data_IF_164806651947
#
_entry.id   IF_164806651947
#
_cell.length_a   1.000
_cell.length_b   1.000
_cell.length_c   1.000
_cell.angle_alpha   90.00
_cell.angle_beta   90.00
_cell.angle_gamma   90.00
#
_symmetry.space_group_name_H-M   'P 1'
#
loop_
_entity.id
_entity.type
_entity.pdbx_description
1 polymer ?
#
# COMPACT_ATOMS: atom_id res chain seq x y z
N UNK A 1 36.49 -29.23 -14.08
CA UNK A 1 35.17 -28.63 -14.61
C UNK A 1 34.49 -27.76 -14.00
N UNK A 2 34.39 -26.56 -14.69
CA UNK A 2 34.21 -25.20 -13.93
C UNK A 2 32.98 -25.24 -13.68
N UNK A 3 32.78 -24.35 -12.54
CA UNK A 3 32.00 -23.73 -11.66
C UNK A 3 30.58 -23.26 -12.08
N UNK A 4 29.55 -23.25 -11.42
CA UNK A 4 28.66 -22.22 -11.37
C UNK A 4 27.77 -22.07 -12.46
N UNK A 5 26.71 -22.77 -12.11
CA UNK A 5 25.21 -22.05 -13.40
C UNK A 5 24.58 -21.67 -12.25
N UNK A 6 25.23 -20.08 -11.98
CA UNK A 6 24.52 -19.03 -10.91
C UNK A 6 22.82 -18.88 -11.64
N UNK A 7 22.23 -18.97 -10.47
CA UNK A 7 20.35 -18.30 -10.75
C UNK A 7 20.38 -17.31 -11.52
N UNK A 8 20.15 -16.97 -13.01
CA UNK A 8 19.66 -16.15 -13.06
C UNK A 8 18.04 -15.79 -13.39
N UNK A 9 17.87 -15.29 -11.88
CA UNK A 9 16.38 -14.67 -11.59
C UNK A 9 16.69 -13.21 -12.34
N UNK A 10 16.06 -13.14 -13.26
CA UNK A 10 16.06 -11.69 -14.00
C UNK A 10 14.75 -11.28 -13.99
N UNK A 11 14.43 -10.71 -12.60
CA UNK A 11 12.67 -10.04 -12.67
C UNK A 11 13.75 -8.75 -12.27
N UNK A 12 13.97 -7.86 -13.06
CA UNK A 12 15.04 -6.67 -13.00
C UNK A 12 14.16 -5.93 -13.73
N UNK A 13 13.13 -4.78 -13.40
CA UNK A 13 12.31 -4.00 -14.05
C UNK A 13 11.07 -3.19 -13.94
N UNK A 14 10.55 -3.93 -12.62
CA UNK A 14 9.23 -3.29 -12.04
C UNK A 14 8.74 -2.80 -10.99
N UNK A 15 10.60 -3.90 -9.86
CA UNK A 15 9.69 -4.37 -8.85
C UNK A 15 9.90 -3.32 -7.76
N UNK A 16 10.28 -2.48 -7.30
CA UNK A 16 10.72 -1.61 -6.47
C UNK A 16 9.25 -0.72 -6.14
N UNK A 17 8.68 -0.13 -7.51
CA UNK A 17 7.55 0.68 -7.12
C UNK A 17 6.44 -0.15 -7.22
N UNK A 18 6.15 -1.06 -7.87
CA UNK A 18 5.03 -1.89 -7.68
C UNK A 18 4.55 -2.66 -6.49
N UNK A 19 5.84 -3.12 -5.85
CA UNK A 19 5.70 -3.97 -4.55
C UNK A 19 5.49 -2.48 -3.44
N UNK A 20 5.89 -1.09 -3.69
CA UNK A 20 5.73 -0.50 -2.98
C UNK A 20 4.13 -0.04 -2.91
N UNK A 21 3.48 -0.03 -4.02
CA UNK A 21 2.03 0.25 -4.82
C UNK A 21 0.70 -0.60 -4.10
N UNK A 22 1.65 -2.09 -4.10
CA UNK A 22 0.96 -3.01 -3.63
C UNK A 22 0.55 -3.17 -2.31
N UNK A 23 1.64 -2.90 -1.79
CA UNK A 23 1.73 -2.99 -0.28
C UNK A 23 1.29 -1.80 0.44
N UNK A 24 1.14 -0.47 -0.14
CA UNK A 24 0.54 0.74 0.47
C UNK A 24 -1.29 0.26 0.19
N UNK A 25 -1.42 0.11 -0.71
CA UNK A 25 -2.84 -0.07 -0.90
C UNK A 25 -3.23 -1.34 -0.34
N UNK A 26 -2.46 -2.61 0.35
CA UNK A 26 -3.14 -3.45 0.71
C UNK A 26 -3.38 -3.34 1.83
N UNK A 27 -2.41 -2.00 2.96
CA UNK A 27 -2.37 -1.82 3.79
C UNK A 27 -3.50 -0.67 3.84
N UNK A 28 -4.06 0.08 2.99
CA UNK A 28 -4.61 1.27 3.25
C UNK A 28 -6.07 0.30 3.05
N UNK A 29 -6.34 -0.67 2.00
CA UNK A 29 -7.61 -1.24 1.99
C UNK A 29 -8.08 -2.50 3.32
N UNK A 30 -7.01 -3.12 4.19
CA UNK A 30 -6.61 -3.76 5.25
C UNK A 30 -7.66 -2.72 6.65
N UNK A 31 -6.81 -1.42 6.37
CA UNK A 31 -7.26 -0.32 7.38
C UNK A 31 -8.38 0.14 7.28
N UNK A 32 -8.89 0.52 5.92
CA UNK A 32 -10.20 1.25 5.92
C UNK A 32 -11.55 0.14 5.62
N UNK A 33 -11.13 -1.02 5.45
CA UNK A 33 -11.96 -2.01 5.81
C UNK A 33 -12.35 -2.36 6.89
N UNK A 34 -11.58 -2.68 8.13
CA UNK A 34 -11.92 -2.49 9.69
C UNK A 34 -12.10 -1.56 9.64
N UNK A 35 -11.94 -0.05 9.70
CA UNK A 35 -12.58 1.42 10.02
C UNK A 35 -13.78 1.16 9.79
N UNK A 36 -13.93 1.24 8.00
CA UNK A 36 -15.74 1.00 7.39
C UNK A 36 -16.28 -0.02 8.21
N UNK A 37 -15.94 -1.44 8.65
CA UNK A 37 -16.80 -2.30 9.11
C UNK A 37 -17.17 -2.11 10.46
N UNK A 38 -16.39 -0.87 11.70
CA UNK A 38 -16.60 -0.78 12.72
C UNK A 38 -17.57 0.29 12.33
N UNK A 39 -17.38 1.27 11.70
CA UNK A 39 -17.75 2.89 11.52
C UNK A 39 -19.44 2.59 11.03
N UNK A 40 -19.24 0.86 9.86
CA UNK A 40 -20.83 0.64 9.50
C UNK A 40 -21.35 0.21 10.61
N UNK A 41 -21.42 -0.68 11.33
CA UNK A 41 -22.02 -1.36 12.16
C UNK A 41 -22.12 -0.65 13.60
N UNK A 42 -21.04 0.43 13.95
CA UNK A 42 -21.47 1.20 14.93
C UNK A 42 -22.12 2.41 15.07
N UNK A 43 -22.45 3.06 13.76
CA UNK A 43 -22.51 4.47 13.59
C UNK A 43 -24.04 4.49 12.79
N UNK A 44 -23.79 3.72 11.38
CA UNK A 44 -24.68 4.17 10.26
C UNK A 44 -25.74 2.99 10.02
N UNK A 45 -25.67 1.68 10.95
CA UNK A 45 -26.34 0.61 10.87
C UNK A 45 -26.20 0.07 9.77
N UNK A 46 -25.27 0.67 8.59
CA UNK A 46 -25.27 0.21 7.28
C UNK A 46 -24.11 -0.23 6.68
N UNK A 47 -23.36 -1.36 7.06
CA UNK A 47 -22.56 -2.14 6.62
C UNK A 47 -21.73 -1.42 4.99
N UNK A 48 -22.74 -1.10 3.93
CA UNK A 48 -22.49 -1.37 2.93
C UNK A 48 -22.03 0.37 2.74
N UNK A 49 -22.79 1.14 3.49
CA UNK A 49 -22.17 2.85 3.91
C UNK A 49 -21.04 3.08 4.57
N UNK A 50 -20.51 2.00 5.17
CA UNK A 50 -19.57 1.74 6.39
C UNK A 50 -18.30 1.15 5.54
N UNK A 51 -18.70 0.26 4.59
CA UNK A 51 -17.94 -0.29 3.91
C UNK A 51 -16.82 0.26 2.58
N UNK A 52 -18.06 1.25 2.24
CA UNK A 52 -18.18 2.02 0.98
C UNK A 52 -17.13 3.49 1.56
N UNK A 53 -17.58 3.93 2.47
CA UNK A 53 -16.70 4.61 2.90
C UNK A 53 -15.30 4.12 3.72
N UNK A 54 -15.33 3.08 4.13
CA UNK A 54 -13.81 2.67 4.43
C UNK A 54 -12.95 2.35 3.71
N UNK A 55 -13.76 1.87 2.02
CA UNK A 55 -13.11 1.06 1.54
C UNK A 55 -12.59 2.58 0.13
N UNK A 56 -12.64 3.40 0.31
CA UNK A 56 -12.40 4.81 -0.37
C UNK A 56 -11.52 5.49 0.72
N UNK A 57 -11.63 5.23 1.69
CA UNK A 57 -10.70 6.47 2.98
C UNK A 57 -9.44 5.48 2.73
N UNK A 58 -9.50 4.28 2.75
CA UNK A 58 -8.17 2.97 3.16
C UNK A 58 -7.76 3.25 1.48
N UNK A 59 -8.16 2.72 0.34
CA UNK A 59 -7.55 3.53 -0.99
C UNK A 59 -7.18 4.51 -1.36
N UNK A 60 -7.68 5.67 -0.92
CA UNK A 60 -7.37 6.99 -1.16
C UNK A 60 -5.95 6.99 -0.09
N UNK A 61 -5.68 6.67 1.22
CA UNK A 61 -4.55 6.80 1.97
C UNK A 61 -3.55 6.09 1.43
N UNK A 62 -4.13 4.31 0.96
CA UNK A 62 -2.92 2.93 0.83
C UNK A 62 -2.58 3.88 -0.33
N UNK A 63 -3.12 4.52 -1.54
CA UNK A 63 -2.59 5.28 -2.92
C UNK A 63 -1.83 6.34 -2.67
N UNK A 64 -2.22 6.96 -1.94
CA UNK A 64 -1.99 8.24 -1.38
C UNK A 64 -0.38 8.10 -0.60
N UNK A 65 0.21 7.01 0.28
CA UNK A 65 1.34 6.81 0.92
C UNK A 65 2.11 5.62 -0.47
N UNK A 66 1.51 5.29 -0.98
CA UNK A 66 1.90 4.50 -1.73
C UNK A 66 2.91 5.41 -2.83
N UNK A 67 2.12 6.71 -3.45
CA UNK A 67 2.38 7.46 -4.12
C UNK A 67 2.97 8.76 -3.31
N UNK A 68 3.25 8.93 -2.72
CA UNK A 68 3.46 9.98 -1.89
C UNK A 68 4.87 9.55 -1.56
N UNK A 69 4.99 8.47 -1.22
CA UNK A 69 6.97 8.15 -1.14
C UNK A 69 7.62 8.11 -2.16
N UNK A 70 6.86 8.77 -3.35
CA UNK A 70 7.54 9.05 -4.57
C UNK A 70 7.65 10.26 -4.65
N UNK A 71 6.87 11.07 -3.96
CA UNK A 71 6.73 12.81 -4.05
C UNK A 71 7.41 13.22 -2.43
N UNK A 72 7.55 12.96 -1.58
CA UNK A 72 8.22 12.74 -0.07
C UNK A 72 9.63 12.29 0.06
N UNK A 73 10.02 12.23 -1.15
CA UNK A 73 11.67 12.00 -0.98
C UNK A 73 12.61 13.12 -0.74
N UNK A 74 11.99 14.03 -0.67
CA UNK A 74 13.10 15.37 -0.55
C UNK A 74 12.08 16.01 0.43
N UNK A 75 12.34 16.16 1.93
CA UNK A 75 13.69 16.42 2.75
C UNK A 75 13.50 15.43 4.08
N UNK A 76 14.53 15.12 4.18
CA UNK A 76 15.11 15.13 5.52
C UNK A 76 16.66 14.13 5.34
N UNK A 77 17.79 15.03 4.57
CA UNK A 77 18.66 15.47 5.21
C UNK A 77 19.93 15.12 6.13
N UNK A 78 20.35 14.89 5.71
CA UNK A 78 21.91 15.04 6.53
C UNK A 78 22.45 13.79 7.35
N UNK A 79 23.16 12.96 6.61
CA UNK A 79 24.37 12.40 7.87
C UNK A 79 25.28 11.64 6.68
N UNK A 80 26.62 11.52 6.56
CA UNK A 80 27.54 12.45 6.85
C UNK A 80 28.36 13.56 6.08
#
# INVERSE_FOLDING_TARGET
>A
MTDGEENGQRESGGSAAENKLATGVSVGLSLGASIGLVLGMTVLDDLALGLSLGMCLGLAVGTGVAAGRMRDGEQEDGGE
#
